data_IF_144043784777
#
_entry.id   IF_144043784777
#
_cell.length_a   1.000
_cell.length_b   1.000
_cell.length_c   1.000
_cell.angle_alpha   90.00
_cell.angle_beta   90.00
_cell.angle_gamma   90.00
#
_symmetry.space_group_name_H-M   'P 1'
#
loop_
_entity.id
_entity.type
_entity.pdbx_description
1 polymer ?
#
# COMPACT_ATOMS: atom_id res chain seq x y z
N UNK A 1 53.20 61.39 55.19
CA UNK A 1 52.63 59.84 55.25
C UNK A 1 51.97 59.66 53.63
N UNK A 2 52.65 58.58 53.00
CA UNK A 2 52.57 58.31 51.61
C UNK A 2 53.71 58.26 50.95
N UNK A 3 54.45 57.13 51.04
CA UNK A 3 55.68 56.62 49.80
C UNK A 3 55.21 55.50 49.22
N UNK A 4 55.12 56.16 47.70
CA UNK A 4 54.66 55.25 46.76
C UNK A 4 55.58 53.84 46.55
N UNK A 5 55.03 52.60 46.89
CA UNK A 5 56.22 51.94 46.71
C UNK A 5 56.18 51.74 44.88
N UNK A 6 57.28 52.20 44.60
CA UNK A 6 57.30 52.14 43.13
C UNK A 6 58.64 50.05 42.97
N UNK A 7 57.18 49.38 42.62
CA UNK A 7 57.94 47.76 42.45
C UNK A 7 58.94 47.91 41.23
N UNK A 8 59.92 47.15 41.77
CA UNK A 8 60.95 46.66 40.96
C UNK A 8 60.87 46.16 39.81
N UNK A 9 61.05 46.26 38.64
CA UNK A 9 60.95 45.64 37.03
C UNK A 9 61.02 44.01 37.24
N UNK A 10 61.68 43.54 38.09
CA UNK A 10 61.89 42.00 38.60
C UNK A 10 60.94 41.60 39.60
N UNK A 11 59.91 42.32 40.32
CA UNK A 11 59.19 42.11 40.99
C UNK A 11 57.53 42.03 40.22
N UNK A 12 57.82 42.77 39.07
CA UNK A 12 56.77 42.97 37.96
C UNK A 12 56.53 41.66 37.34
N UNK A 13 57.83 40.93 37.01
CA UNK A 13 57.98 39.56 36.24
C UNK A 13 57.51 38.28 36.89
N UNK A 14 58.42 38.57 38.33
CA UNK A 14 58.45 37.72 39.39
C UNK A 14 56.24 37.16 39.43
N UNK A 15 55.86 38.71 39.81
CA UNK A 15 54.37 38.24 39.96
C UNK A 15 53.52 37.81 38.99
N UNK A 16 54.07 38.24 37.78
CA UNK A 16 53.67 37.45 36.20
C UNK A 16 53.85 36.34 36.20
N UNK A 17 55.12 35.61 36.12
CA UNK A 17 55.46 34.15 36.26
C UNK A 17 54.48 33.39 37.50
N UNK A 18 54.16 33.37 38.63
CA UNK A 18 53.61 32.88 39.63
C UNK A 18 52.27 33.06 38.80
N UNK A 19 51.77 34.18 38.48
CA UNK A 19 50.25 34.17 37.96
C UNK A 19 49.84 33.41 36.85
N UNK A 20 50.87 32.98 35.86
CA UNK A 20 51.04 32.69 34.72
C UNK A 20 51.35 31.12 35.06
N UNK A 21 51.66 30.56 36.10
CA UNK A 21 52.13 29.28 37.03
C UNK A 21 50.50 28.51 37.25
N UNK A 22 50.11 29.52 38.01
CA UNK A 22 48.57 29.16 38.56
C UNK A 22 47.89 28.74 37.49
N UNK A 23 48.05 29.83 36.72
CA UNK A 23 47.11 29.57 35.77
C UNK A 23 46.85 28.41 34.48
N UNK A 24 48.88 27.88 34.36
CA UNK A 24 48.95 26.89 33.80
C UNK A 24 48.04 25.57 34.32
N UNK A 25 48.27 25.54 36.06
CA UNK A 25 48.02 24.05 37.01
C UNK A 25 46.72 24.31 36.48
N UNK A 26 46.00 25.36 36.57
CA UNK A 26 44.41 25.44 36.71
C UNK A 26 43.93 25.09 35.51
N UNK A 27 44.60 24.91 34.21
CA UNK A 27 44.17 24.47 33.02
C UNK A 27 44.40 22.92 32.85
N UNK A 28 45.47 22.92 33.60
CA UNK A 28 46.17 21.35 33.14
C UNK A 28 45.30 20.41 34.39
N UNK A 29 44.53 21.05 35.25
CA UNK A 29 43.88 20.14 36.23
C UNK A 29 42.43 19.78 35.23
N UNK A 30 42.18 21.41 34.37
CA UNK A 30 40.71 20.88 33.88
C UNK A 30 40.75 20.50 32.84
N UNK A 31 42.13 20.10 32.26
CA UNK A 31 42.17 19.15 30.91
C UNK A 31 42.09 17.75 31.16
N UNK A 32 42.63 17.37 32.28
CA UNK A 32 42.36 15.98 33.07
C UNK A 32 41.14 15.71 33.77
N UNK A 33 40.58 16.32 33.84
CA UNK A 33 38.75 16.46 34.21
C UNK A 33 38.42 16.20 33.26
N UNK A 34 38.35 16.80 31.90
CA UNK A 34 38.10 16.82 30.68
C UNK A 34 38.03 15.69 29.96
N UNK A 35 39.44 14.91 29.94
CA UNK A 35 40.04 13.84 29.65
C UNK A 35 38.90 12.35 30.27
N UNK A 36 39.04 12.53 31.42
CA UNK A 36 38.55 11.30 32.34
C UNK A 36 36.89 11.57 31.87
N UNK A 37 36.26 12.89 32.04
CA UNK A 37 35.01 12.78 31.19
C UNK A 37 34.60 12.41 29.86
N UNK A 38 35.74 12.74 28.73
CA UNK A 38 35.27 11.74 27.62
C UNK A 38 35.59 10.77 27.81
N UNK A 39 36.95 9.83 28.75
CA UNK A 39 36.57 8.30 28.50
C UNK A 39 35.10 7.78 29.23
N UNK A 40 34.63 8.43 30.14
CA UNK A 40 33.48 8.03 31.02
C UNK A 40 32.45 8.03 30.07
N UNK A 41 32.46 9.24 29.24
CA UNK A 41 31.15 9.08 28.02
C UNK A 41 31.74 8.62 26.93
N UNK A 42 33.01 7.75 26.79
CA UNK A 42 33.00 6.85 25.53
C UNK A 42 32.73 5.33 25.94
N UNK A 43 32.63 5.49 27.13
CA UNK A 43 32.38 4.27 27.64
C UNK A 43 31.01 3.78 27.87
N UNK A 44 29.89 4.91 28.33
CA UNK A 44 28.53 5.11 28.20
C UNK A 44 28.17 4.71 26.74
N UNK A 45 28.97 5.04 25.73
CA UNK A 45 28.67 5.12 24.00
C UNK A 45 28.59 3.52 23.95
N UNK A 46 29.51 3.11 24.24
CA UNK A 46 29.61 1.55 23.95
C UNK A 46 28.94 0.62 24.30
N UNK A 47 28.71 1.06 25.71
CA UNK A 47 27.30 -0.03 25.78
C UNK A 47 25.44 0.42 25.76
N UNK A 48 25.58 1.41 25.54
CA UNK A 48 24.74 2.26 25.18
C UNK A 48 24.19 1.38 23.48
N UNK A 49 25.33 1.47 22.49
CA UNK A 49 25.68 0.53 21.54
C UNK A 49 25.02 -0.68 21.17
N UNK A 50 26.21 -1.56 22.60
CA UNK A 50 25.93 -2.95 22.47
C UNK A 50 24.46 -3.49 23.07
N UNK A 51 24.11 -2.47 24.02
CA UNK A 51 22.35 -2.65 24.34
C UNK A 51 21.37 -2.19 23.12
N UNK A 52 21.57 -1.50 22.27
CA UNK A 52 21.09 -1.08 21.21
C UNK A 52 20.78 -2.48 19.68
N UNK A 53 22.32 -2.82 19.76
CA UNK A 53 22.46 -4.01 18.80
C UNK A 53 21.37 -5.05 19.61
N UNK A 54 21.55 -5.89 20.90
CA UNK A 54 20.67 -6.52 20.97
C UNK A 54 19.56 -6.24 20.91
N UNK A 55 18.54 -5.03 21.11
CA UNK A 55 17.51 -4.68 20.97
C UNK A 55 16.57 -4.69 19.48
N UNK A 56 18.08 -3.99 18.60
CA UNK A 56 17.86 -4.76 17.55
C UNK A 56 17.57 -6.59 16.91
N UNK A 57 18.40 -7.04 16.91
CA UNK A 57 18.41 -8.55 17.21
C UNK A 57 17.21 -9.03 17.51
N UNK A 58 16.94 -8.87 18.81
CA UNK A 58 15.44 -9.16 19.49
C UNK A 58 14.73 -8.52 18.68
N UNK A 59 14.49 -7.49 18.13
CA UNK A 59 13.34 -7.31 16.84
C UNK A 59 13.44 -7.95 15.68
N UNK A 60 14.62 -8.52 15.37
CA UNK A 60 14.29 -8.82 13.91
C UNK A 60 14.34 -10.46 13.97
N UNK A 61 14.35 -11.04 15.37
CA UNK A 61 13.44 -12.35 15.77
C UNK A 61 12.31 -12.41 15.98
N UNK A 62 11.58 -11.46 16.54
CA UNK A 62 10.20 -11.50 17.01
C UNK A 62 9.52 -10.74 15.86
N UNK A 63 10.05 -9.86 15.48
CA UNK A 63 8.70 -9.37 14.40
C UNK A 63 8.74 -10.08 13.37
N UNK A 64 9.27 -10.83 12.50
CA UNK A 64 8.93 -12.33 11.77
C UNK A 64 8.03 -13.58 12.18
N UNK A 65 8.28 -13.57 13.34
CA UNK A 65 7.39 -14.91 14.21
C UNK A 65 6.21 -14.13 14.41
N UNK A 66 5.62 -12.76 14.79
CA UNK A 66 4.96 -12.48 14.87
C UNK A 66 3.84 -12.45 13.84
N UNK A 67 4.50 -12.16 12.67
CA UNK A 67 4.20 -12.00 11.22
C UNK A 67 3.37 -13.21 10.42
N UNK A 68 4.20 -14.30 10.86
CA UNK A 68 3.83 -15.53 10.52
C UNK A 68 3.36 -16.22 11.58
N UNK A 69 2.89 -15.79 12.33
CA UNK A 69 1.85 -16.27 13.79
C UNK A 69 0.41 -15.72 13.13
N UNK A 70 0.63 -14.19 12.96
CA UNK A 70 -0.33 -13.42 12.44
C UNK A 70 -1.22 -14.13 10.99
N UNK A 71 -0.49 -14.47 10.20
CA UNK A 71 -0.37 -14.85 9.04
C UNK A 71 -1.29 -16.77 9.02
N UNK A 72 -0.77 -17.33 9.89
CA UNK A 72 -1.45 -18.86 10.76
C UNK A 72 -2.97 -18.47 11.22
N UNK A 73 -3.27 -17.33 12.12
CA UNK A 73 -4.09 -17.10 12.68
C UNK A 73 -5.50 -16.83 11.96
N UNK A 74 -4.60 -15.77 11.01
CA UNK A 74 -5.96 -15.33 9.90
C UNK A 74 -6.21 -16.45 8.83
N UNK A 75 -5.37 -17.46 8.61
CA UNK A 75 -5.51 -18.79 7.92
C UNK A 75 -6.73 -19.60 8.44
N UNK A 76 -6.30 -19.52 9.63
CA UNK A 76 -7.11 -20.68 10.44
C UNK A 76 -8.41 -19.68 10.76
N UNK A 77 -8.54 -18.90 11.59
CA UNK A 77 -10.00 -17.81 11.05
C UNK A 77 -10.61 -18.28 9.79
N UNK A 78 -10.36 -17.82 8.48
CA UNK A 78 -10.74 -17.93 7.14
C UNK A 78 -11.16 -19.40 7.49
N UNK A 79 -10.47 -20.34 7.23
CA UNK A 79 -11.37 -21.74 7.04
C UNK A 79 -12.04 -22.36 8.52
N UNK A 80 -12.26 -22.02 9.81
CA UNK A 80 -13.21 -21.76 10.28
C UNK A 80 -14.56 -20.71 10.12
N UNK A 81 -13.99 -20.12 9.13
CA UNK A 81 -15.77 -19.27 8.57
C UNK A 81 -16.60 -20.07 7.72
N UNK A 82 -17.59 -19.82 8.50
CA UNK A 82 -18.74 -21.06 8.02
C UNK A 82 -19.04 -20.42 6.40
N UNK A 83 -18.49 -19.36 5.61
CA UNK A 83 -18.67 -19.15 3.95
C UNK A 83 -17.09 -20.03 3.94
N UNK A 84 -16.07 -20.60 4.17
CA UNK A 84 -15.16 -21.20 3.83
C UNK A 84 -15.61 -22.40 3.36
N UNK A 85 -16.58 -23.06 4.63
CA UNK A 85 -17.06 -24.35 4.31
C UNK A 85 -18.22 -24.48 3.35
N UNK A 86 -18.81 -23.50 2.79
CA UNK A 86 -19.71 -22.67 2.15
C UNK A 86 -19.59 -23.52 0.78
N UNK A 87 -20.36 -24.78 0.02
CA UNK A 87 -20.22 -25.12 -1.43
C UNK A 87 -19.89 -24.08 -2.83
N UNK A 88 -18.86 -23.75 -2.94
CA UNK A 88 -18.42 -22.86 -4.17
C UNK A 88 -19.18 -23.16 -5.15
N UNK A 89 -20.32 -23.78 -5.55
CA UNK A 89 -21.05 -24.01 -6.63
C UNK A 89 -22.41 -23.41 -6.47
N UNK A 90 -22.42 -23.59 -5.00
CA UNK A 90 -24.03 -22.82 -4.14
C UNK A 90 -23.66 -21.28 -4.33
N UNK A 91 -22.35 -20.93 -3.77
CA UNK A 91 -22.40 -19.51 -3.90
C UNK A 91 -22.17 -18.36 -5.36
N UNK A 92 -21.37 -19.21 -6.29
CA UNK A 92 -21.70 -19.06 -7.93
C UNK A 92 -22.74 -18.81 -7.85
N UNK A 93 -23.65 -19.90 -7.99
CA UNK A 93 -25.23 -19.93 -8.32
C UNK A 93 -26.17 -18.16 -7.63
N UNK A 94 -25.56 -18.76 -6.09
CA UNK A 94 -26.21 -16.79 -5.58
C UNK A 94 -25.45 -15.67 -6.48
N UNK A 95 -24.50 -15.80 -6.37
CA UNK A 95 -24.44 -14.27 -6.94
C UNK A 95 -23.79 -14.16 -8.40
N UNK A 96 -24.77 -15.84 -9.35
CA UNK A 96 -25.61 -15.44 -10.57
C UNK A 96 -26.72 -14.80 -10.84
N UNK A 97 -27.43 -15.42 -9.32
CA UNK A 97 -28.83 -14.87 -9.16
C UNK A 97 -28.85 -13.24 -8.43
N UNK A 98 -27.60 -12.91 -7.92
CA UNK A 98 -27.62 -11.18 -6.95
C UNK A 98 -26.76 -10.45 -8.28
N UNK A 99 -26.63 -10.78 -9.26
CA UNK A 99 -26.34 -10.31 -11.03
C UNK A 99 -27.35 -10.26 -11.74
N UNK A 100 -28.03 -10.91 -11.91
CA UNK A 100 -29.20 -11.28 -12.45
C UNK A 100 -30.70 -10.62 -11.84
N UNK A 101 -30.49 -10.22 -10.79
CA UNK A 101 -31.36 -9.50 -10.06
C UNK A 101 -31.91 -8.21 -9.94
N UNK A 102 -30.69 -7.63 -10.82
CA UNK A 102 -31.06 -6.52 -11.82
C UNK A 102 -31.31 -6.52 -12.98
N UNK A 103 -31.76 -7.42 -13.51
CA UNK A 103 -32.63 -7.71 -14.48
C UNK A 103 -33.96 -7.03 -14.93
N UNK A 104 -34.37 -5.90 -13.99
CA UNK A 104 -35.80 -5.47 -14.06
C UNK A 104 -35.59 -4.58 -15.27
N UNK A 105 -35.65 -4.99 -16.52
CA UNK A 105 -35.90 -4.39 -17.67
C UNK A 105 -34.22 -3.80 -18.56
N UNK A 106 -33.13 -4.89 -18.39
CA UNK A 106 -31.76 -4.58 -19.14
C UNK A 106 -32.15 -4.47 -20.24
N UNK A 107 -33.09 -5.18 -21.18
CA UNK A 107 -33.34 -4.89 -22.51
C UNK A 107 -35.08 -4.13 -22.58
N UNK A 108 -34.68 -3.26 -22.53
CA UNK A 108 -35.91 -2.66 -22.49
C UNK A 108 -36.39 -2.76 -24.31
N UNK A 109 -38.14 -3.23 -24.33
CA UNK A 109 -38.38 -2.50 -25.67
C UNK A 109 -39.08 -1.43 -25.66
N UNK A 110 -38.67 -0.35 -26.47
CA UNK A 110 -37.37 -1.07 -27.62
C UNK A 110 -36.43 -0.71 -27.54
N UNK A 111 -35.45 -2.06 -28.28
CA UNK A 111 -34.05 -2.01 -27.12
C UNK A 111 -32.83 -1.05 -27.58
N UNK A 112 -33.61 0.20 -28.24
CA UNK A 112 -32.71 1.44 -28.40
C UNK A 112 -32.86 2.40 -27.06
N UNK A 113 -33.90 1.91 -25.92
CA UNK A 113 -33.76 2.55 -24.94
C UNK A 113 -33.01 1.96 -23.54
N UNK A 114 -32.19 0.88 -24.31
CA UNK A 114 -31.02 0.18 -23.12
C UNK A 114 -30.03 1.35 -22.91
N UNK A 115 -29.43 1.12 -21.67
CA UNK A 115 -28.42 2.50 -21.51
C UNK A 115 -27.82 1.63 -20.34
N UNK A 116 -26.50 1.67 -20.24
CA UNK A 116 -25.29 1.52 -19.23
C UNK A 116 -26.13 1.28 -18.18
N UNK A 117 -25.73 0.16 -17.64
CA UNK A 117 -26.00 -0.11 -16.51
C UNK A 117 -24.93 -0.27 -15.38
N UNK A 118 -24.44 0.75 -14.50
CA UNK A 118 -23.30 0.74 -14.09
C UNK A 118 -22.99 0.10 -12.61
N UNK A 119 -24.73 -0.86 -11.96
CA UNK A 119 -24.54 -1.36 -10.85
C UNK A 119 -24.20 -2.67 -11.11
N UNK A 120 -24.60 -3.04 -12.78
CA UNK A 120 -24.34 -4.55 -13.07
C UNK A 120 -22.63 -4.87 -13.13
N UNK A 121 -22.43 -3.32 -14.30
CA UNK A 121 -20.83 -3.60 -14.56
C UNK A 121 -19.66 -3.47 -13.18
N UNK A 122 -20.20 -3.30 -12.33
CA UNK A 122 -20.06 -3.33 -10.91
C UNK A 122 -20.13 -4.60 -9.72
N UNK A 123 -21.08 -5.26 -10.32
CA UNK A 123 -21.65 -6.11 -9.72
C UNK A 123 -20.37 -7.36 -9.28
N UNK A 124 -19.99 -7.70 -10.35
CA UNK A 124 -19.19 -9.19 -9.83
C UNK A 124 -17.09 -8.25 -8.99
N UNK A 125 -17.53 -7.06 -8.68
CA UNK A 125 -16.17 -6.30 -8.39
C UNK A 125 -16.59 -6.69 -7.21
N UNK A 126 -17.90 -5.53 -6.73
CA UNK A 126 -18.37 -5.62 -5.32
C UNK A 126 -18.40 -7.05 -4.58
N UNK A 127 -18.74 -8.04 -5.02
CA UNK A 127 -18.82 -9.83 -4.63
C UNK A 127 -17.35 -10.23 -4.19
N UNK A 128 -16.69 -9.49 -5.17
CA UNK A 128 -14.98 -9.90 -5.29
C UNK A 128 -14.26 -9.00 -4.23
N UNK A 129 -14.79 -8.32 -3.37
CA UNK A 129 -14.37 -7.10 -2.46
C UNK A 129 -14.71 -7.73 -1.19
N UNK A 130 -15.59 -8.91 -0.81
CA UNK A 130 -16.19 -9.42 0.62
C UNK A 130 -15.10 -10.03 1.11
N UNK A 131 -14.55 -11.03 0.52
CA UNK A 131 -13.41 -12.00 1.40
C UNK A 131 -12.50 -12.43 0.22
N UNK A 132 -11.53 -13.11 0.63
CA UNK A 132 -10.67 -13.79 -0.85
C UNK A 132 -11.14 -14.74 -1.01
N UNK A 133 -12.17 -15.64 -0.36
CA UNK A 133 -12.91 -16.88 -0.69
C UNK A 133 -14.07 -16.58 -1.82
N UNK A 134 -14.76 -15.45 -1.46
CA UNK A 134 -16.22 -14.48 -2.61
C UNK A 134 -15.12 -14.11 -3.62
N UNK A 135 -13.54 -13.64 -3.86
CA UNK A 135 -12.80 -12.97 -4.87
C UNK A 135 -12.67 -14.48 -5.61
N UNK A 136 -12.22 -15.66 -5.13
CA UNK A 136 -12.13 -16.68 -6.06
C UNK A 136 -12.98 -17.33 -6.91
N UNK A 137 -14.40 -17.08 -5.99
CA UNK A 137 -15.52 -17.79 -6.11
C UNK A 137 -16.07 -16.59 -7.70
N UNK A 138 -15.87 -15.62 -7.43
CA UNK A 138 -16.09 -14.70 -8.42
C UNK A 138 -15.20 -14.68 -9.51
N UNK A 139 -14.32 -14.83 -9.60
CA UNK A 139 -13.20 -15.48 -10.84
C UNK A 139 -13.60 -16.10 -11.36
N UNK A 140 -13.43 -17.42 -10.90
CA UNK A 140 -14.14 -18.68 -11.28
C UNK A 140 -15.40 -18.91 -11.97
N UNK A 141 -16.35 -17.41 -11.70
CA UNK A 141 -17.56 -17.61 -12.66
C UNK A 141 -17.28 -16.98 -13.56
N UNK A 142 -17.58 -17.53 -15.05
CA UNK A 142 -17.22 -16.85 -15.86
C UNK A 142 -18.59 -15.80 -16.33
N UNK A 143 -19.58 -16.52 -15.97
CA UNK A 143 -20.81 -15.68 -16.50
C UNK A 143 -21.07 -14.43 -15.54
N UNK A 144 -20.72 -14.10 -14.22
CA UNK A 144 -20.49 -12.81 -14.24
C UNK A 144 -19.68 -11.59 -14.98
N UNK A 145 -19.33 -12.17 -15.18
CA UNK A 145 -18.24 -11.16 -16.27
C UNK A 145 -18.89 -11.51 -18.05
N UNK A 146 -20.37 -11.57 -17.65
CA UNK A 146 -21.05 -11.44 -19.46
C UNK A 146 -21.28 -10.16 -19.85
N UNK A 147 -21.13 -9.25 -18.95
CA UNK A 147 -22.16 -7.46 -19.27
C UNK A 147 -21.11 -7.08 -19.64
N UNK A 148 -20.68 -6.89 -21.35
CA UNK A 148 -19.50 -5.53 -21.22
C UNK A 148 -20.73 -4.59 -22.76
N UNK A 149 -19.81 -3.58 -22.00
CA UNK A 149 -20.58 -2.06 -22.39
C UNK A 149 -19.76 -1.01 -22.77
N UNK A 150 -20.35 -0.40 -24.09
CA UNK A 150 -19.52 0.65 -24.82
C UNK A 150 -20.43 1.76 -24.12
N UNK A 151 -20.33 2.64 -23.18
CA UNK A 151 -21.07 3.30 -23.35
C UNK A 151 -20.51 5.23 -24.43
N UNK A 152 -22.04 5.69 -23.96
CA UNK A 152 -21.38 7.32 -24.91
C UNK A 152 -19.83 8.05 -24.36
N UNK A 153 -18.89 8.28 -25.18
CA UNK A 153 -17.85 9.19 -24.42
C UNK A 153 -16.83 8.54 -23.16
N UNK A 154 -16.82 7.46 -23.20
CA UNK A 154 -16.10 6.57 -22.89
C UNK A 154 -14.97 5.60 -23.16
N UNK A 155 -14.21 6.70 -24.07
CA UNK A 155 -13.22 6.67 -24.86
C UNK A 155 -11.65 7.13 -23.97
N UNK A 156 -11.37 6.59 -23.06
CA UNK A 156 -10.59 6.72 -22.49
C UNK A 156 -8.82 4.89 -22.06
N UNK A 157 -7.84 4.98 -22.08
CA UNK A 157 -7.43 3.62 -21.89
C UNK A 157 -7.88 3.03 -20.67
N UNK A 158 -8.31 3.30 -19.61
CA UNK A 158 -8.44 2.28 -18.50
C UNK A 158 -9.58 1.85 -18.34
N UNK A 159 -10.53 2.63 -19.58
CA UNK A 159 -11.88 1.87 -19.83
C UNK A 159 -11.49 0.29 -21.17
N UNK A 160 -10.48 0.72 -21.77
CA UNK A 160 -10.24 -0.60 -22.72
C UNK A 160 -9.75 -1.19 -21.90
N UNK A 161 -9.26 -1.42 -21.10
CA UNK A 161 -8.19 -2.02 -20.01
C UNK A 161 -9.62 -3.06 -18.85
N UNK A 162 -10.05 -1.83 -18.65
CA UNK A 162 -11.45 -2.66 -18.42
C UNK A 162 -12.21 -3.66 -19.17
N UNK A 163 -12.44 -3.26 -20.27
CA UNK A 163 -12.96 -4.23 -21.42
C UNK A 163 -12.82 -5.68 -21.38
N UNK A 164 -11.22 -5.48 -22.20
CA UNK A 164 -10.03 -6.43 -22.45
C UNK A 164 -10.22 -7.18 -20.98
N UNK A 165 -10.07 -6.52 -20.02
CA UNK A 165 -10.78 -7.64 -18.54
C UNK A 165 -11.33 -8.46 -18.41
N UNK A 166 -12.53 -7.85 -18.53
CA UNK A 166 -14.48 -8.22 -18.62
C UNK A 166 -14.19 -9.42 -19.74
N UNK A 167 -13.51 -8.89 -21.15
CA UNK A 167 -13.65 -10.84 -21.93
C UNK A 167 -12.52 -11.54 -21.82
N UNK A 168 -11.82 -11.30 -21.47
CA UNK A 168 -10.60 -12.34 -20.36
C UNK A 168 -11.45 -13.07 -19.43
N UNK A 169 -12.12 -12.74 -18.38
CA UNK A 169 -13.03 -13.45 -17.52
C UNK A 169 -14.18 -14.14 -17.91
N UNK A 170 -15.02 -13.58 -18.94
CA UNK A 170 -16.10 -13.81 -19.35
C UNK A 170 -15.37 -15.42 -20.06
N UNK A 171 -14.23 -15.75 -20.74
CA UNK A 171 -14.10 -17.13 -21.02
C UNK A 171 -14.55 -17.39 -22.36
N UNK A 172 -15.65 -18.52 -22.41
CA UNK A 172 -16.67 -18.89 -23.55
C UNK A 172 -18.31 -18.83 -22.91
N UNK A 173 -18.42 -18.16 -21.80
CA UNK A 173 -19.87 -18.04 -21.53
C UNK A 173 -20.57 -16.52 -22.55
N UNK A 174 -21.92 -16.85 -23.24
CA UNK A 174 -22.42 -15.62 -23.83
C UNK A 174 -21.63 -14.09 -23.30
N UNK A 175 -21.96 -13.12 -24.45
CA UNK A 175 -21.64 -11.97 -23.58
C UNK A 175 -22.67 -11.11 -24.09
N UNK A 176 -23.64 -10.28 -22.86
CA UNK A 176 -24.42 -9.34 -23.20
C UNK A 176 -23.51 -8.33 -23.26
N UNK A 177 -24.08 -7.78 -24.46
CA UNK A 177 -23.04 -6.42 -25.63
C UNK A 177 -23.91 -5.08 -25.71
N UNK A 178 -23.71 -3.94 -24.87
CA UNK A 178 -24.64 -2.94 -24.93
C UNK A 178 -22.84 -2.23 -25.63
N UNK A 179 -23.57 -1.41 -26.58
CA UNK A 179 -23.00 -0.66 -27.67
C UNK A 179 -24.08 1.24 -27.44
N UNK A 180 -23.67 1.98 -26.88
CA UNK A 180 -24.28 3.04 -26.93
C UNK A 180 -24.04 4.04 -28.03
N UNK A 181 -25.16 4.57 -28.61
CA UNK A 181 -24.78 5.17 -30.19
C UNK A 181 -23.87 6.48 -29.85
N UNK A 182 -22.32 6.18 -30.92
CA UNK A 182 -21.31 6.93 -31.07
C UNK A 182 -21.36 8.43 -31.87
N UNK A 183 -21.68 9.69 -31.45
CA UNK A 183 -21.84 10.63 -32.03
C UNK A 183 -20.48 10.91 -32.84
N UNK A 184 -19.31 10.45 -32.34
CA UNK A 184 -18.46 10.48 -33.73
C UNK A 184 -17.65 9.13 -33.88
N UNK A 185 -17.70 8.11 -34.63
CA UNK A 185 -17.10 6.80 -34.87
C UNK A 185 -15.77 7.01 -34.91
N UNK A 186 -15.16 7.94 -35.05
CA UNK A 186 -13.66 7.84 -35.60
C UNK A 186 -12.59 7.69 -34.40
N UNK A 187 -13.52 7.38 -33.19
CA UNK A 187 -12.28 6.99 -32.13
C UNK A 187 -11.52 5.54 -32.59
N UNK A 188 -10.02 5.99 -32.30
CA UNK A 188 -9.12 4.87 -32.57
C UNK A 188 -9.55 3.93 -31.09
N UNK A 189 -9.74 4.51 -29.94
CA UNK A 189 -10.01 4.10 -28.41
C UNK A 189 -11.55 2.91 -29.29
N UNK A 190 -12.60 3.39 -29.27
CA UNK A 190 -13.58 2.65 -29.52
C UNK A 190 -13.48 1.59 -30.96
N UNK A 191 -12.79 2.03 -31.52
CA UNK A 191 -12.71 0.84 -32.59
C UNK A 191 -11.68 -0.49 -31.90
N UNK A 192 -10.98 -0.01 -31.44
CA UNK A 192 -10.05 -0.83 -31.12
C UNK A 192 -10.57 -2.16 -29.53
N UNK A 193 -11.53 -1.08 -28.78
CA UNK A 193 -12.72 -1.90 -28.03
C UNK A 193 -13.42 -2.74 -28.80
N UNK A 194 -14.35 -2.25 -29.89
CA UNK A 194 -15.05 -2.90 -31.17
C UNK A 194 -14.61 -3.93 -31.25
N UNK A 195 -13.44 -3.93 -31.90
CA UNK A 195 -12.89 -5.27 -32.70
C UNK A 195 -12.28 -6.21 -32.20
N UNK A 196 -11.72 -5.51 -30.22
CA UNK A 196 -11.79 -6.71 -29.95
C UNK A 196 -12.77 -7.51 -29.10
N UNK A 197 -14.17 -6.75 -28.91
CA UNK A 197 -15.29 -7.96 -28.64
C UNK A 197 -15.78 -8.36 -29.61
N UNK A 198 -15.06 -8.12 -31.16
CA UNK A 198 -15.79 -8.68 -32.40
C UNK A 198 -15.13 -10.44 -32.73
N UNK A 199 -13.49 -9.96 -31.80
CA UNK A 199 -12.96 -11.08 -32.26
C UNK A 199 -13.65 -12.27 -31.10
N UNK A 200 -13.99 -11.71 -30.49
CA UNK A 200 -14.80 -12.94 -29.59
C UNK A 200 -16.58 -13.28 -29.78
N UNK A 201 -16.94 -12.67 -31.27
CA UNK A 201 -18.04 -13.06 -31.49
C UNK A 201 -18.10 -14.28 -32.16
N UNK A 202 -17.08 -15.13 -32.28
CA UNK A 202 -17.08 -16.96 -32.88
C UNK A 202 -17.39 -17.46 -31.85
N UNK A 203 -17.47 -16.57 -30.31
CA UNK A 203 -17.80 -17.95 -29.22
C UNK A 203 -19.57 -18.08 -29.02
N UNK A 204 -20.27 -16.97 -29.98
CA UNK A 204 -21.46 -16.94 -29.70
C UNK A 204 -22.33 -17.34 -30.83
#
# INVERSE_FOLDING_TARGET
>A
MKASTLLSQDDIRSQRLARDQSALDELEAQALDAETAVTSIQAQIVALETSLRAAREWKADVVPRRDALRLSVAAQRSALSPMSTFPKDVLSYIFQHAVRAHDNGRWPEPPYMASYDLSLAKAPYTLARVCTYWRQTALTTPSLWSYVALPNGAMYPAFASHVSLILQRSKAVDLEVLVEYVSSPSSEIFNRMFAAICEHITRW
#
